data_IF_601790338436
#
_entry.id   IF_601790338436
#
_cell.length_a   1.000
_cell.length_b   1.000
_cell.length_c   1.000
_cell.angle_alpha   90.00
_cell.angle_beta   90.00
_cell.angle_gamma   90.00
#
_symmetry.space_group_name_H-M   'P 1'
#
loop_
_entity.id
_entity.type
_entity.pdbx_description
1 polymer ?
#
# COMPACT_ATOMS: atom_id res chain seq x y z
N UNK A 1 -29.21 -29.98 -12.49
CA UNK A 1 -28.44 -29.12 -12.03
C UNK A 1 -27.68 -28.27 -12.94
N UNK A 2 -27.77 -26.84 -12.67
CA UNK A 2 -26.83 -26.44 -14.00
C UNK A 2 -25.38 -26.18 -13.70
N UNK A 3 -24.35 -26.68 -13.95
CA UNK A 3 -22.85 -26.61 -14.30
C UNK A 3 -22.40 -24.79 -14.24
N UNK A 4 -23.04 -24.01 -14.41
CA UNK A 4 -23.18 -22.73 -14.29
C UNK A 4 -23.13 -22.54 -13.02
N UNK A 5 -23.24 -22.70 -12.40
CA UNK A 5 -23.24 -22.11 -11.24
C UNK A 5 -21.49 -22.18 -9.93
N UNK A 6 -21.06 -23.16 -10.67
CA UNK A 6 -20.01 -23.59 -10.16
C UNK A 6 -18.97 -22.55 -10.29
N UNK A 7 -18.47 -22.15 -12.03
CA UNK A 7 -17.52 -20.90 -12.18
C UNK A 7 -17.64 -19.67 -11.62
N UNK A 8 -19.21 -19.24 -11.49
CA UNK A 8 -19.44 -17.89 -10.42
C UNK A 8 -18.66 -17.45 -8.97
N UNK A 9 -18.08 -18.57 -8.77
CA UNK A 9 -17.74 -18.25 -7.40
C UNK A 9 -15.68 -18.04 -7.50
N UNK A 10 -15.53 -18.49 -8.53
CA UNK A 10 -14.00 -18.08 -8.86
C UNK A 10 -13.55 -16.87 -9.07
N UNK A 11 -13.32 -15.97 -7.51
CA UNK A 11 -13.00 -14.73 -7.72
C UNK A 11 -11.19 -15.18 -7.90
N UNK A 12 -10.56 -15.10 -8.74
CA UNK A 12 -9.31 -14.81 -8.66
C UNK A 12 -8.53 -14.88 -7.81
N UNK A 13 -7.66 -15.16 -6.85
CA UNK A 13 -6.95 -14.73 -5.61
C UNK A 13 -6.27 -13.63 -6.06
N UNK A 14 -6.57 -12.26 -5.55
CA UNK A 14 -6.43 -11.00 -5.70
C UNK A 14 -4.86 -11.11 -5.44
N UNK A 15 -3.78 -10.80 -6.50
CA UNK A 15 -2.26 -11.04 -6.34
C UNK A 15 -1.77 -9.63 -5.23
N UNK A 16 -1.49 -10.79 -4.02
CA UNK A 16 -1.20 -9.82 -2.76
C UNK A 16 -0.06 -9.24 -2.70
N UNK A 17 1.08 -9.26 -3.40
CA UNK A 17 2.03 -8.25 -3.92
C UNK A 17 1.38 -6.66 -4.73
N UNK A 18 0.73 -6.90 -5.63
CA UNK A 18 0.05 -5.95 -6.48
C UNK A 18 -0.98 -4.82 -5.12
N UNK A 19 -1.77 -5.72 -4.39
CA UNK A 19 -2.40 -4.67 -3.37
C UNK A 19 -1.53 -4.09 -2.51
N UNK A 20 -0.16 -4.59 -2.00
CA UNK A 20 0.97 -3.97 -1.00
C UNK A 20 1.59 -3.17 -1.72
N UNK A 21 2.06 -3.05 -2.56
CA UNK A 21 2.08 -2.01 -4.10
C UNK A 21 1.15 -1.17 -3.90
N UNK A 22 -0.14 -1.20 -4.37
CA UNK A 22 -0.93 -0.35 -4.12
C UNK A 22 -1.42 0.73 -2.87
N UNK A 23 -1.21 -0.17 -1.59
CA UNK A 23 -1.61 0.24 -0.45
C UNK A 23 0.32 1.54 0.37
N UNK A 24 1.50 0.85 -0.54
CA UNK A 24 2.45 1.45 -0.33
C UNK A 24 1.95 2.72 -1.12
N UNK A 25 1.91 3.18 -2.25
CA UNK A 25 1.68 3.80 -3.38
C UNK A 25 0.55 5.37 -2.80
N UNK A 26 -0.86 5.08 -1.99
CA UNK A 26 -1.69 5.04 -1.57
C UNK A 26 -0.42 6.49 -0.48
N UNK A 27 -0.09 5.29 0.52
CA UNK A 27 0.77 6.04 1.44
C UNK A 27 1.56 7.42 1.24
N UNK A 28 2.56 6.93 0.44
CA UNK A 28 3.45 7.68 -0.34
C UNK A 28 3.03 8.73 -0.80
N UNK A 29 1.50 8.92 -1.69
CA UNK A 29 0.87 9.41 -1.93
C UNK A 29 0.25 10.80 -0.96
N UNK A 30 -0.19 9.85 0.10
CA UNK A 30 -0.42 10.82 1.26
C UNK A 30 0.60 11.66 1.90
N UNK A 31 1.49 11.06 2.55
CA UNK A 31 3.16 11.70 2.61
C UNK A 31 3.30 12.96 2.00
N UNK A 32 3.55 12.63 0.71
CA UNK A 32 3.81 13.85 -0.73
C UNK A 32 2.72 15.29 -0.28
N UNK A 33 1.74 15.04 -0.54
CA UNK A 33 0.47 15.64 -0.24
C UNK A 33 0.76 16.68 0.84
N UNK A 34 0.71 15.99 2.01
CA UNK A 34 1.32 16.54 3.85
C UNK A 34 2.38 17.27 4.13
N UNK A 35 3.46 17.03 2.87
CA UNK A 35 4.66 17.54 2.76
C UNK A 35 4.49 19.06 2.25
N UNK A 36 3.89 19.04 0.96
CA UNK A 36 3.20 20.19 -0.12
C UNK A 36 2.30 20.98 1.25
N UNK A 37 1.45 20.61 1.68
CA UNK A 37 0.94 21.45 2.98
C UNK A 37 1.50 21.78 4.23
N UNK A 38 2.80 21.17 4.69
CA UNK A 38 3.89 21.80 5.33
C UNK A 38 4.70 22.66 4.52
N UNK A 39 4.95 22.65 3.58
CA UNK A 39 5.43 23.81 2.35
C UNK A 39 5.11 24.75 2.58
N UNK A 40 3.75 24.96 2.45
CA UNK A 40 2.50 26.19 2.23
C UNK A 40 2.28 26.92 3.71
N UNK A 41 2.18 26.12 5.00
CA UNK A 41 2.05 26.31 6.26
C UNK A 41 3.07 26.85 7.09
N UNK A 42 3.90 25.83 6.71
CA UNK A 42 4.97 25.57 7.45
C UNK A 42 4.93 25.92 9.35
N UNK A 43 3.88 25.22 9.96
CA UNK A 43 3.22 25.17 11.07
C UNK A 43 3.30 23.84 11.61
N UNK A 44 3.57 23.85 13.10
CA UNK A 44 3.75 22.62 14.12
C UNK A 44 3.11 21.14 13.64
N UNK A 45 1.69 21.51 13.26
CA UNK A 45 0.55 20.47 13.44
C UNK A 45 0.59 19.90 11.56
N UNK A 46 1.48 20.30 10.90
CA UNK A 46 1.26 19.76 9.45
C UNK A 46 2.76 18.84 9.37
N UNK A 47 4.15 19.55 10.33
CA UNK A 47 5.32 19.21 10.71
C UNK A 47 4.61 17.61 11.21
N UNK A 48 4.04 17.30 12.00
CA UNK A 48 3.52 16.08 13.32
C UNK A 48 3.07 15.37 11.82
N UNK A 49 1.67 15.80 11.43
CA UNK A 49 1.20 14.98 10.37
C UNK A 49 2.15 14.67 9.09
N UNK A 50 3.42 15.26 8.70
CA UNK A 50 4.30 14.69 7.90
C UNK A 50 4.88 13.24 8.71
N UNK A 51 5.88 13.51 9.58
CA UNK A 51 5.95 12.38 10.00
C UNK A 51 5.25 11.49 10.75
N UNK A 52 3.78 11.76 10.80
CA UNK A 52 3.02 10.17 11.15
C UNK A 52 3.26 9.95 10.06
N UNK A 53 2.69 10.22 9.26
CA UNK A 53 2.74 9.76 7.89
C UNK A 53 3.69 9.05 7.11
N UNK A 54 5.29 9.82 7.35
CA UNK A 54 6.27 9.09 6.48
C UNK A 54 6.45 7.42 7.54
N UNK A 55 5.94 7.44 8.84
CA UNK A 55 6.15 6.54 9.57
C UNK A 55 5.05 5.39 9.19
N UNK A 56 4.05 5.32 8.96
CA UNK A 56 2.95 4.81 8.32
C UNK A 56 3.02 4.37 7.36
N UNK A 57 4.11 5.43 6.42
CA UNK A 57 4.78 5.01 4.67
C UNK A 57 6.06 3.66 5.18
N UNK A 58 6.95 4.04 5.75
CA UNK A 58 7.98 2.87 6.24
C UNK A 58 7.10 1.67 6.50
N UNK A 59 6.36 1.46 7.77
CA UNK A 59 5.86 -0.01 7.78
C UNK A 59 5.17 -0.63 6.88
N UNK A 60 4.14 0.20 6.19
CA UNK A 60 3.88 -0.21 5.11
C UNK A 60 4.59 -0.98 3.91
N UNK A 61 6.08 -0.33 3.92
CA UNK A 61 7.40 -0.74 2.88
C UNK A 61 7.92 -1.86 3.43
N UNK A 62 8.10 -2.02 4.83
CA UNK A 62 8.56 -3.18 5.56
C UNK A 62 7.25 -4.14 5.94
N UNK A 63 6.42 -4.32 5.91
CA UNK A 63 5.58 -5.35 5.34
C UNK A 63 5.76 -6.05 3.94
N UNK A 64 5.75 -5.16 2.71
CA UNK A 64 5.93 -5.69 1.68
C UNK A 64 7.35 -6.08 1.21
N UNK A 65 8.37 -5.71 1.92
CA UNK A 65 9.78 -6.28 1.85
C UNK A 65 9.46 -7.68 2.64
N UNK A 66 9.25 -7.75 3.45
CA UNK A 66 8.90 -8.97 4.57
C UNK A 66 8.32 -10.27 3.88
N UNK A 67 7.20 -9.81 3.18
CA UNK A 67 6.63 -10.48 2.29
C UNK A 67 7.18 -11.03 0.96
N UNK A 68 8.09 -9.68 0.13
CA UNK A 68 9.21 -10.28 -0.81
C UNK A 68 10.15 -11.80 -0.42
N UNK A 69 10.54 -11.34 0.77
CA UNK A 69 11.55 -11.70 1.26
C UNK A 69 11.12 -13.35 1.39
N UNK A 70 10.44 -13.45 1.89
CA UNK A 70 9.46 -15.11 2.41
C UNK A 70 8.94 -15.49 1.28
N UNK A 71 8.55 -15.17 0.35
CA UNK A 71 7.56 -15.69 -0.72
C UNK A 71 8.97 -16.01 -2.19
N UNK A 72 8.73 -17.72 -2.79
CA UNK A 72 9.51 -18.07 -3.23
C UNK A 72 9.32 -18.06 -5.16
N UNK A 73 8.08 -17.43 -5.34
CA UNK A 73 7.62 -17.02 -6.48
C UNK A 73 6.81 -15.44 -6.27
N UNK A 74 7.29 -14.37 -6.78
CA UNK A 74 6.81 -12.95 -7.15
C UNK A 74 6.10 -13.21 -8.42
N UNK A 75 4.66 -12.07 -8.64
CA UNK A 75 4.36 -12.23 -9.97
C UNK A 75 5.28 -11.44 -10.98
N UNK A 76 5.81 -10.57 -10.48
CA UNK A 76 7.30 -9.37 -11.61
C UNK A 76 8.35 -9.77 -10.83
N UNK A 77 9.44 -9.47 -11.47
CA UNK A 77 11.24 -9.43 -10.86
C UNK A 77 10.75 -7.84 -10.12
#
# INVERSE_FOLDING_TARGET
>A
MSFKKLFKFYKRPTNIFFELLIEQSKKTLQGVKALEGFMESSDEKSAIEVEALEKDADETRRLLIEKINVSFVTPID
#
